data_IF_308860731901
#
_entry.id   IF_308860731901
#
_cell.length_a   1.000
_cell.length_b   1.000
_cell.length_c   1.000
_cell.angle_alpha   90.00
_cell.angle_beta   90.00
_cell.angle_gamma   90.00
#
_symmetry.space_group_name_H-M   'P 1'
#
loop_
_entity.id
_entity.type
_entity.pdbx_description
1 polymer ?
#
# COMPACT_ATOMS: atom_id res chain seq x y z
N UNK A 1 -15.14 44.84 -49.90
CA UNK A 1 -14.28 44.46 -48.66
C UNK A 1 -13.18 45.78 -48.70
N UNK A 2 -12.68 46.38 -47.79
CA UNK A 2 -12.33 46.90 -47.35
C UNK A 2 -10.60 46.89 -46.76
N UNK A 3 -9.56 47.50 -47.46
CA UNK A 3 -7.96 47.26 -47.47
C UNK A 3 -7.93 46.78 -45.92
N UNK A 4 -8.54 47.79 -44.94
CA UNK A 4 -8.14 47.51 -43.54
C UNK A 4 -8.51 46.68 -42.65
N UNK A 5 -9.65 45.47 -42.89
CA UNK A 5 -10.10 44.64 -42.66
C UNK A 5 -9.40 43.25 -43.46
N UNK A 6 -8.75 43.36 -44.67
CA UNK A 6 -7.70 42.34 -44.88
C UNK A 6 -6.64 42.25 -44.61
N UNK A 7 -5.55 43.77 -43.80
CA UNK A 7 -4.79 43.87 -43.03
C UNK A 7 -5.24 43.13 -40.96
N UNK A 8 -6.67 43.60 -40.76
CA UNK A 8 -6.54 42.42 -39.49
C UNK A 8 -6.80 41.10 -39.41
N UNK A 9 -7.43 40.93 -40.75
CA UNK A 9 -7.46 39.21 -41.08
C UNK A 9 -6.38 38.44 -40.98
N UNK A 10 -5.29 38.76 -41.71
CA UNK A 10 -4.07 38.38 -41.63
C UNK A 10 -3.29 38.40 -40.76
N UNK A 11 -3.27 39.65 -39.80
CA UNK A 11 -3.09 39.65 -38.85
C UNK A 11 -3.09 38.53 -37.77
N UNK A 12 -4.83 38.05 -37.47
CA UNK A 12 -5.02 37.22 -36.43
C UNK A 12 -4.74 35.99 -37.22
N UNK A 13 -4.47 35.66 -38.40
CA UNK A 13 -4.07 34.47 -38.98
C UNK A 13 -2.61 34.17 -38.78
N UNK A 14 -1.72 35.04 -38.52
CA UNK A 14 -0.13 34.98 -38.15
C UNK A 14 -0.44 34.68 -36.77
N UNK A 15 -1.05 35.43 -36.17
CA UNK A 15 -1.07 35.09 -34.61
C UNK A 15 -1.66 33.66 -34.02
N UNK A 16 -3.14 33.24 -34.50
CA UNK A 16 -3.25 31.88 -34.74
C UNK A 16 -2.17 30.80 -35.37
N UNK A 17 -1.66 31.21 -36.23
CA UNK A 17 -0.16 30.60 -36.88
C UNK A 17 0.80 30.18 -35.90
N UNK A 18 1.13 31.12 -34.92
CA UNK A 18 1.96 31.43 -34.04
C UNK A 18 1.73 30.79 -33.16
N UNK A 19 0.66 30.51 -32.65
CA UNK A 19 -0.35 30.07 -31.20
C UNK A 19 0.02 28.41 -31.41
N UNK A 20 -0.49 28.29 -32.87
CA UNK A 20 -0.60 26.43 -33.22
C UNK A 20 1.38 25.73 -33.08
N UNK A 21 1.84 26.55 -33.51
CA UNK A 21 3.15 26.44 -33.19
C UNK A 21 3.94 25.86 -32.14
N UNK A 22 3.38 27.04 -31.79
CA UNK A 22 4.32 26.88 -30.02
C UNK A 22 2.97 26.13 -29.15
N UNK A 23 2.12 25.41 -29.61
CA UNK A 23 1.64 24.42 -28.96
C UNK A 23 2.04 22.99 -29.06
N UNK A 24 1.95 23.20 -30.40
CA UNK A 24 2.89 21.75 -31.40
C UNK A 24 3.96 21.92 -30.58
N UNK A 25 5.00 22.73 -30.82
CA UNK A 25 6.16 22.55 -29.56
C UNK A 25 6.34 22.31 -28.55
N UNK A 26 5.06 22.61 -27.46
CA UNK A 26 4.67 22.10 -26.10
C UNK A 26 4.43 20.52 -26.01
N UNK A 27 3.23 19.93 -27.28
CA UNK A 27 3.21 18.71 -27.42
C UNK A 27 4.35 17.92 -27.85
N UNK A 28 5.37 18.44 -28.60
CA UNK A 28 6.41 17.32 -28.84
C UNK A 28 7.83 17.01 -27.72
N UNK A 29 7.49 18.29 -27.15
CA UNK A 29 8.28 18.64 -25.46
C UNK A 29 7.26 17.45 -24.44
N UNK A 30 6.19 17.38 -24.09
CA UNK A 30 5.33 16.34 -23.71
C UNK A 30 5.93 14.83 -23.92
N UNK A 31 5.53 15.28 -25.52
CA UNK A 31 5.55 13.37 -26.11
C UNK A 31 7.16 12.78 -25.69
N UNK A 32 7.95 13.35 -25.45
CA UNK A 32 9.49 13.51 -25.55
C UNK A 32 9.65 12.87 -24.24
N UNK A 33 8.86 13.78 -22.74
CA UNK A 33 9.05 13.24 -21.79
C UNK A 33 8.75 12.05 -21.21
N UNK A 34 7.05 11.75 -21.41
CA UNK A 34 6.37 10.26 -21.40
C UNK A 34 8.02 8.96 -22.24
N UNK A 35 8.24 8.95 -23.20
CA UNK A 35 9.45 8.82 -23.51
C UNK A 35 10.48 8.18 -22.47
N UNK A 36 10.73 9.18 -21.75
CA UNK A 36 11.76 9.37 -21.40
C UNK A 36 11.31 8.91 -19.46
N UNK A 37 10.16 9.35 -19.54
CA UNK A 37 9.26 8.04 -17.90
C UNK A 37 9.34 6.58 -18.51
N UNK A 38 8.54 6.06 -20.04
CA UNK A 38 7.82 4.77 -19.82
C UNK A 38 9.81 4.22 -20.09
N UNK A 39 10.59 4.90 -20.54
CA UNK A 39 11.95 4.25 -20.53
C UNK A 39 12.53 4.01 -19.02
N UNK A 40 12.32 5.09 -18.26
CA UNK A 40 13.45 4.97 -17.03
C UNK A 40 12.22 3.69 -16.12
N UNK A 41 10.74 3.99 -16.17
CA UNK A 41 10.16 3.11 -15.65
C UNK A 41 10.36 1.18 -16.72
N UNK A 42 10.86 0.87 -17.40
CA UNK A 42 11.27 0.06 -18.16
C UNK A 42 12.52 -1.13 -17.17
N UNK A 43 13.23 0.35 -17.44
CA UNK A 43 14.50 0.51 -16.55
C UNK A 43 14.57 -0.16 -15.27
N UNK A 44 13.69 0.38 -14.37
CA UNK A 44 13.78 0.07 -13.28
C UNK A 44 12.86 -1.01 -13.22
N UNK A 45 12.08 -1.37 -13.62
CA UNK A 45 11.05 -2.56 -13.73
C UNK A 45 11.92 -4.13 -14.28
N UNK A 46 12.82 -3.80 -14.97
CA UNK A 46 14.18 -4.32 -15.51
C UNK A 46 15.06 -4.80 -14.10
N UNK A 47 15.14 -3.86 -13.70
CA UNK A 47 16.43 -3.38 -12.29
C UNK A 47 15.70 -4.38 -10.91
N UNK A 48 14.23 -4.25 -10.90
CA UNK A 48 13.69 -4.82 -9.70
C UNK A 48 13.65 -6.82 -10.00
N UNK A 49 13.64 -7.15 -11.90
CA UNK A 49 13.83 -7.86 -11.93
C UNK A 49 14.81 -8.74 -11.92
N UNK A 50 15.74 -8.14 -12.13
CA UNK A 50 16.94 -8.59 -12.28
C UNK A 50 17.92 -8.51 -10.96
N UNK A 51 17.23 -7.62 -9.77
CA UNK A 51 18.47 -7.66 -8.94
C UNK A 51 17.49 -8.17 -7.79
N UNK A 52 16.21 -8.66 -7.61
CA UNK A 52 15.69 -8.82 -6.58
C UNK A 52 14.96 -10.61 -7.65
N UNK A 53 15.32 -11.92 -6.68
CA UNK A 53 14.86 -12.83 -7.26
C UNK A 53 13.12 -12.64 -7.03
N UNK A 54 12.15 -12.36 -7.57
CA UNK A 54 11.03 -12.50 -7.39
C UNK A 54 10.48 -13.80 -6.91
N UNK A 55 10.61 -14.15 -5.81
CA UNK A 55 9.81 -15.09 -5.40
C UNK A 55 8.35 -14.62 -5.87
N UNK A 56 8.02 -15.41 -6.89
CA UNK A 56 6.97 -15.29 -7.84
C UNK A 56 5.95 -15.34 -6.97
N UNK A 57 5.31 -14.41 -6.57
CA UNK A 57 3.94 -14.73 -5.90
C UNK A 57 2.83 -14.92 -6.72
N UNK A 58 2.92 -16.20 -7.10
CA UNK A 58 1.76 -16.86 -7.11
C UNK A 58 1.08 -17.24 -5.75
N UNK A 59 -0.07 -16.77 -5.90
CA UNK A 59 -0.85 -16.53 -4.37
C UNK A 59 -0.24 -15.42 -4.21
N UNK A 60 -1.34 -14.30 -4.10
CA UNK A 60 -2.06 -13.51 -2.60
C UNK A 60 -1.67 -13.15 -1.69
N UNK A 61 -0.47 -13.11 -1.75
CA UNK A 61 0.36 -12.25 -0.42
C UNK A 61 -0.06 -10.98 -0.59
N UNK A 62 -1.43 -10.02 -0.59
CA UNK A 62 -1.60 -8.90 0.26
C UNK A 62 -0.93 -8.51 0.70
N UNK A 63 0.59 -7.46 0.99
CA UNK A 63 0.42 -7.14 2.07
C UNK A 63 0.04 -6.65 3.32
N UNK A 64 -0.42 -7.24 4.21
CA UNK A 64 -1.32 -7.03 5.17
C UNK A 64 -0.95 -5.57 5.81
N UNK A 65 -1.14 -4.48 5.30
CA UNK A 65 -1.34 -3.01 5.97
C UNK A 65 -2.08 -3.33 6.76
N UNK A 66 -3.22 -4.56 6.57
CA UNK A 66 -4.47 -4.51 7.66
C UNK A 66 -3.61 -5.45 8.96
N UNK A 67 -2.71 -5.45 8.70
CA UNK A 67 -1.78 -6.89 10.41
C UNK A 67 -1.60 -5.68 11.25
N UNK A 68 -1.01 -4.59 10.82
CA UNK A 68 -0.74 -3.29 11.56
C UNK A 68 -2.13 -3.26 12.80
N UNK A 69 -3.05 -3.82 12.54
CA UNK A 69 -4.09 -3.91 13.63
C UNK A 69 -4.30 -4.71 14.34
N UNK A 70 -3.37 -5.76 14.28
CA UNK A 70 -3.12 -6.51 15.10
C UNK A 70 -2.19 -6.32 16.47
N UNK A 71 -2.42 -6.52 18.07
CA UNK A 71 -2.03 -6.47 18.69
C UNK A 71 -0.53 -6.26 18.66
N UNK A 72 0.38 -5.12 19.18
CA UNK A 72 1.56 -5.26 19.00
C UNK A 72 2.47 -6.57 18.79
N UNK A 73 2.31 -7.04 20.26
CA UNK A 73 2.85 -8.46 20.66
C UNK A 73 2.36 -9.38 19.28
N UNK A 74 1.62 -9.59 18.37
CA UNK A 74 1.29 -10.34 17.50
C UNK A 74 2.04 -10.37 16.11
N UNK A 75 2.09 -8.77 16.39
CA UNK A 75 2.85 -8.55 15.20
C UNK A 75 4.24 -8.74 15.35
N UNK A 76 4.42 -8.64 16.38
CA UNK A 76 6.14 -8.76 16.67
C UNK A 76 6.45 -10.83 16.54
N UNK A 77 5.51 -11.18 17.53
CA UNK A 77 5.74 -12.72 17.46
C UNK A 77 5.77 -12.86 15.65
N UNK A 78 4.79 -12.83 14.96
CA UNK A 78 5.18 -13.25 13.34
C UNK A 78 6.13 -12.35 12.77
N UNK A 79 6.73 -11.12 12.79
CA UNK A 79 8.05 -10.67 12.11
C UNK A 79 9.32 -11.90 12.96
N UNK A 80 9.32 -12.39 14.32
CA UNK A 80 10.46 -12.91 14.43
C UNK A 80 10.32 -13.95 14.01
N UNK A 81 9.12 -15.01 13.69
CA UNK A 81 8.34 -16.44 13.25
C UNK A 81 9.08 -16.17 11.80
N UNK A 82 8.98 -15.55 11.27
CA UNK A 82 9.53 -15.35 10.03
C UNK A 82 10.81 -15.15 9.87
N UNK A 83 11.72 -14.25 10.28
CA UNK A 83 13.07 -14.35 10.48
C UNK A 83 13.50 -15.65 10.98
N UNK A 84 12.81 -16.56 11.76
CA UNK A 84 13.90 -17.42 12.51
C UNK A 84 13.54 -18.95 11.09
N UNK A 85 12.52 -18.66 10.42
CA UNK A 85 12.52 -19.72 9.40
C UNK A 85 13.27 -19.14 8.10
N UNK A 86 13.39 -18.15 7.69
CA UNK A 86 14.15 -17.68 6.66
C UNK A 86 16.07 -18.26 7.32
N UNK A 87 15.83 -18.25 8.55
CA UNK A 87 17.16 -18.20 9.16
C UNK A 87 17.62 -19.68 9.42
N UNK A 88 16.34 -20.77 9.08
CA UNK A 88 16.10 -22.15 9.29
C UNK A 88 16.23 -22.39 7.44
N UNK A 89 16.00 -21.64 6.78
CA UNK A 89 16.06 -22.37 5.26
C UNK A 89 17.79 -21.88 4.54
N UNK A 90 18.39 -21.07 5.13
CA UNK A 90 19.92 -21.26 4.72
C UNK A 90 20.53 -22.10 5.79
N UNK A 91 20.44 -21.94 7.20
CA UNK A 91 21.05 -23.29 7.91
C UNK A 91 20.49 -23.65 9.36
N UNK A 92 21.05 -24.74 10.06
CA UNK A 92 20.06 -25.20 10.78
C UNK A 92 19.90 -24.43 12.04
N UNK A 93 18.67 -24.36 12.33
CA UNK A 93 18.49 -23.62 13.91
C UNK A 93 19.33 -23.89 15.15
N UNK A 94 19.37 -23.13 15.62
CA UNK A 94 20.32 -23.87 17.25
C UNK A 94 19.55 -23.84 18.19
N UNK A 95 19.81 -24.86 19.43
CA UNK A 95 18.98 -25.39 20.77
C UNK A 95 17.84 -23.81 20.83
N UNK A 96 18.82 -22.92 21.36
CA UNK A 96 18.09 -21.44 21.65
C UNK A 96 17.33 -20.69 20.30
N UNK A 97 17.27 -20.72 19.39
CA UNK A 97 16.33 -20.28 18.76
C UNK A 97 15.37 -21.49 17.99
N UNK A 98 15.54 -23.04 18.36
CA UNK A 98 14.39 -23.78 18.56
C UNK A 98 13.38 -22.96 19.53
N UNK A 99 14.15 -23.24 20.95
CA UNK A 99 13.12 -22.57 22.03
C UNK A 99 12.11 -20.95 21.93
N UNK A 100 12.92 -20.10 20.85
CA UNK A 100 12.28 -19.21 20.43
C UNK A 100 11.35 -19.28 19.54
N UNK A 101 11.67 -20.11 18.92
CA UNK A 101 10.36 -20.58 18.00
C UNK A 101 8.68 -21.17 18.67
N UNK A 102 8.82 -22.11 19.78
CA UNK A 102 8.41 -22.59 20.49
C UNK A 102 7.79 -21.59 21.22
N UNK A 103 8.32 -20.19 21.98
CA UNK A 103 7.90 -19.61 22.67
C UNK A 103 7.13 -18.77 22.16
N UNK A 104 7.65 -18.38 20.77
CA UNK A 104 6.97 -17.01 19.72
C UNK A 104 5.23 -17.95 19.68
N UNK A 105 5.55 -19.42 18.86
CA UNK A 105 3.96 -20.03 18.61
C UNK A 105 3.32 -20.21 19.82
N UNK A 106 3.54 -20.11 21.15
CA UNK A 106 2.63 -20.56 22.11
C UNK A 106 2.40 -19.28 22.47
N UNK A 107 2.74 -18.19 22.38
CA UNK A 107 2.25 -16.66 22.71
C UNK A 107 1.35 -16.30 21.55
N UNK A 108 1.30 -16.70 20.82
CA UNK A 108 0.33 -16.82 19.41
C UNK A 108 -1.31 -17.61 20.07
N UNK A 109 -0.86 -18.69 19.96
CA UNK A 109 -1.74 -19.30 20.18
C UNK A 109 -3.08 -19.59 21.20
N UNK A 110 -1.65 -18.41 22.33
CA UNK A 110 -2.59 -17.79 23.48
C UNK A 110 -2.99 -16.35 23.27
N UNK A 111 -2.65 -15.88 22.47
CA UNK A 111 -3.30 -14.43 21.57
C UNK A 111 -4.74 -14.85 21.25
N UNK A 112 -4.40 -15.99 20.20
CA UNK A 112 -5.65 -16.53 19.82
C UNK A 112 -7.00 -16.84 20.42
N UNK A 113 -6.78 -17.65 21.38
CA UNK A 113 -7.45 -17.91 22.64
C UNK A 113 -7.80 -16.81 23.54
N UNK A 114 -7.26 -15.90 23.69
CA UNK A 114 -7.35 -14.98 24.49
C UNK A 114 -9.13 -14.05 23.89
N UNK A 115 -10.15 -14.00 25.39
CA UNK A 115 -11.33 -13.26 24.64
C UNK A 115 -11.51 -11.98 23.99
N UNK A 116 -11.52 -11.74 22.84
CA UNK A 116 -11.97 -10.91 21.81
C UNK A 116 -11.79 -9.59 22.74
N UNK A 117 -11.17 -8.70 23.31
CA UNK A 117 -11.61 -7.94 23.85
C UNK A 117 -11.99 -6.60 22.93
N UNK A 118 -13.58 -6.08 23.12
CA UNK A 118 -14.06 -5.23 21.99
C UNK A 118 -13.53 -4.32 22.55
N UNK A 119 -12.48 -3.48 21.67
CA UNK A 119 -12.16 -2.22 21.96
C UNK A 119 -13.56 -1.43 21.47
N UNK A 120 -14.10 -1.19 22.14
CA UNK A 120 -15.36 0.09 21.65
C UNK A 120 -14.49 1.28 21.83
N UNK A 121 -14.75 2.21 20.50
CA UNK A 121 -14.24 3.41 20.05
C UNK A 121 -15.84 4.27 20.71
N UNK A 122 -15.48 4.83 22.43
CA UNK A 122 -16.23 5.09 22.61
C UNK A 122 -16.90 6.86 22.48
N UNK A 123 -15.91 7.45 21.10
CA UNK A 123 -16.14 8.70 21.12
C UNK A 123 -17.41 8.58 19.49
N UNK A 124 -18.52 7.98 19.03
CA UNK A 124 -19.12 7.55 18.29
C UNK A 124 -20.23 6.96 19.05
N UNK A 125 -20.33 6.62 20.16
CA UNK A 125 -21.77 5.19 20.43
C UNK A 125 -22.34 6.05 20.94
N UNK A 126 -24.07 6.72 20.54
CA UNK A 126 -24.73 7.04 21.07
C UNK A 126 -24.98 6.27 22.51
N UNK A 127 -25.79 7.41 23.50
CA UNK A 127 -25.72 6.65 24.43
C UNK A 127 -27.17 5.21 24.36
N UNK A 128 -27.52 5.10 23.66
CA UNK A 128 -28.72 4.05 23.46
C UNK A 128 -28.31 2.78 22.98
N UNK A 129 -27.06 2.90 22.23
CA UNK A 129 -26.03 1.61 21.88
C UNK A 129 -25.10 1.22 22.80
N UNK A 130 -24.59 2.09 24.05
CA UNK A 130 -24.19 2.15 24.68
C UNK A 130 -24.64 0.96 26.01
N UNK A 131 -25.93 1.67 26.33
CA UNK A 131 -27.40 0.48 27.03
C UNK A 131 -27.65 -0.32 26.54
N UNK A 132 -27.75 -0.67 25.41
CA UNK A 132 -27.96 -1.77 24.83
C UNK A 132 -26.89 -2.84 24.69
N UNK A 133 -25.41 -2.62 24.89
CA UNK A 133 -24.22 -3.58 24.69
C UNK A 133 -24.27 -4.26 26.64
N UNK A 134 -24.46 -3.05 27.38
CA UNK A 134 -24.78 -3.35 29.26
C UNK A 134 -25.86 -4.44 29.35
N UNK A 135 -26.81 -4.19 28.56
CA UNK A 135 -28.05 -5.10 28.70
C UNK A 135 -27.62 -6.58 28.15
N UNK A 136 -27.09 -6.43 27.44
CA UNK A 136 -26.83 -7.92 26.43
C UNK A 136 -25.92 -8.73 27.38
N UNK A 137 -24.95 -7.71 27.75
CA UNK A 137 -24.00 -8.48 28.65
C UNK A 137 -24.61 -9.44 30.10
N UNK A 138 -25.77 -8.70 30.70
CA UNK A 138 -26.54 -9.30 31.39
C UNK A 138 -27.38 -10.74 31.26
N UNK A 139 -27.56 -10.64 30.39
CA UNK A 139 -28.28 -12.04 29.98
C UNK A 139 -27.82 -12.85 29.48
N UNK A 140 -26.01 -12.82 30.03
CA UNK A 140 -25.46 -14.41 29.55
C UNK A 140 -24.68 -14.69 30.74
N UNK A 141 -25.19 -14.32 31.86
CA UNK A 141 -24.60 -14.54 33.27
C UNK A 141 -25.94 -15.25 34.13
N UNK A 142 -26.87 -15.63 33.43
CA UNK A 142 -27.72 -17.05 34.00
C UNK A 142 -27.37 -18.59 33.35
#
# INVERSE_FOLDING_TARGET
>A
MSLNNMFEETKELAEMKAFSEAQQKTIIQLTKKIKQLEEERDHLKKLVESNVPLVTTDEKQSYPAEKFLTSDQEAICRTQLLKLREMALDRELTLEETKKVEIFSKILVALENAPKVIKVNTDKLNNDDLLSLVSSEVETNE
#
